data_IF_152031280283
#
_entry.id   IF_152031280283
#
_cell.length_a   1.000
_cell.length_b   1.000
_cell.length_c   1.000
_cell.angle_alpha   90.00
_cell.angle_beta   90.00
_cell.angle_gamma   90.00
#
_symmetry.space_group_name_H-M   'P 1'
#
loop_
_entity.id
_entity.type
_entity.pdbx_description
1 polymer ?
#
# COMPACT_ATOMS: atom_id res chain seq x y z
N UNK A 1 -5.44 7.69 23.29
CA UNK A 1 -5.69 8.64 23.70
C UNK A 1 -5.12 10.08 23.37
N UNK A 2 -4.68 10.18 22.21
CA UNK A 2 -3.75 11.00 21.92
C UNK A 2 -4.97 12.14 20.86
N UNK A 3 -6.23 11.38 20.17
CA UNK A 3 -7.38 12.18 19.99
C UNK A 3 -8.42 12.60 20.93
N UNK A 4 -8.57 12.28 21.88
CA UNK A 4 -8.92 12.35 22.93
C UNK A 4 -8.69 13.70 23.48
N UNK A 5 -6.97 13.27 23.96
CA UNK A 5 -6.85 14.67 24.58
C UNK A 5 -6.93 16.38 23.91
N UNK A 6 -6.77 15.88 22.55
CA UNK A 6 -6.78 17.16 21.82
C UNK A 6 -7.88 17.45 21.04
N UNK A 7 -9.27 16.39 21.46
CA UNK A 7 -10.84 17.12 21.05
C UNK A 7 -10.91 16.64 19.55
N UNK A 8 -10.23 15.10 18.94
CA UNK A 8 -10.45 14.85 17.66
C UNK A 8 -10.77 13.53 18.15
N UNK A 9 -11.12 13.14 16.89
CA UNK A 9 -12.16 11.92 16.81
C UNK A 9 -11.42 10.59 16.43
N UNK A 10 -11.80 9.71 16.90
CA UNK A 10 -10.84 7.92 17.34
C UNK A 10 -11.43 7.41 16.09
N UNK A 11 -10.97 6.80 14.80
CA UNK A 11 -11.65 5.84 14.13
C UNK A 11 -10.87 4.47 14.22
N UNK A 12 -11.74 3.42 14.11
CA UNK A 12 -11.40 2.05 14.17
C UNK A 12 -11.52 1.37 12.74
N UNK A 13 -10.48 1.34 12.29
CA UNK A 13 -10.47 0.66 10.95
C UNK A 13 -10.03 -0.60 11.04
N UNK A 14 -10.56 -1.76 10.19
CA UNK A 14 -9.93 -2.74 9.76
C UNK A 14 -9.49 -3.14 8.84
N UNK A 15 -8.18 -3.50 8.52
CA UNK A 15 -7.05 -4.07 7.82
C UNK A 15 -6.86 -5.19 7.28
N UNK A 16 -8.15 -5.77 6.48
CA UNK A 16 -8.17 -7.03 6.40
C UNK A 16 -8.17 -7.19 4.75
N UNK A 17 -6.97 -6.70 4.18
CA UNK A 17 -6.65 -6.97 2.82
C UNK A 17 -6.05 -8.17 2.09
N UNK A 18 -5.73 -8.71 3.52
CA UNK A 18 -5.06 -10.15 3.33
C UNK A 18 -5.85 -11.19 4.37
N UNK A 19 -7.04 -11.75 2.98
CA UNK A 19 -7.96 -12.83 3.42
C UNK A 19 -7.04 -13.94 3.71
N UNK A 20 -5.94 -14.23 3.47
CA UNK A 20 -5.36 -15.72 3.84
C UNK A 20 -5.00 -15.93 5.91
N UNK A 21 -4.58 -14.10 5.78
CA UNK A 21 -4.08 -14.33 7.46
C UNK A 21 -5.56 -14.07 8.18
N UNK A 22 -6.32 -14.31 7.63
CA UNK A 22 -7.81 -13.61 8.19
C UNK A 22 -8.01 -14.84 9.95
N UNK A 23 -8.21 -14.33 10.51
CA UNK A 23 -8.21 -14.87 11.97
C UNK A 23 -9.94 -14.75 12.86
N UNK A 24 -10.81 -15.84 12.78
CA UNK A 24 -12.11 -15.56 13.13
C UNK A 24 -11.99 -15.14 14.94
N UNK A 25 -12.54 -14.18 15.05
CA UNK A 25 -13.16 -13.38 16.14
C UNK A 25 -12.00 -12.42 16.53
N UNK A 26 -11.15 -11.74 15.78
CA UNK A 26 -9.71 -11.24 15.61
C UNK A 26 -10.30 -10.20 16.20
N UNK A 27 -11.21 -9.43 15.11
CA UNK A 27 -12.01 -8.38 15.24
C UNK A 27 -13.04 -8.12 16.76
N UNK A 28 -13.17 -8.93 17.13
CA UNK A 28 -14.52 -8.52 18.22
C UNK A 28 -12.95 -8.81 19.51
N UNK A 29 -12.25 -9.11 18.96
CA UNK A 29 -10.85 -9.62 20.33
C UNK A 29 -10.61 -7.58 20.39
N UNK A 30 -10.42 -7.08 19.43
CA UNK A 30 -9.41 -5.56 19.25
C UNK A 30 -10.82 -4.77 19.72
N UNK A 31 -12.62 -5.41 19.47
CA UNK A 31 -13.55 -4.37 20.18
C UNK A 31 -13.30 -4.39 21.47
N UNK A 32 -13.02 -5.48 22.06
CA UNK A 32 -13.28 -5.88 23.78
C UNK A 32 -12.18 -5.65 24.37
N UNK A 33 -11.14 -5.93 23.86
CA UNK A 33 -9.80 -4.95 24.56
C UNK A 33 -9.66 -3.19 24.38
N UNK A 34 -10.28 -2.73 23.36
CA UNK A 34 -10.59 -1.16 23.71
C UNK A 34 -11.54 -0.82 24.75
N UNK A 35 -13.08 -1.72 24.77
CA UNK A 35 -13.54 -1.79 25.58
C UNK A 35 -12.93 -1.57 26.97
N UNK A 36 -12.46 -2.54 27.69
CA UNK A 36 -11.59 -3.43 28.37
C UNK A 36 -10.89 -2.07 29.30
N UNK A 37 -10.31 -1.37 28.33
CA UNK A 37 -8.86 -0.54 28.19
C UNK A 37 -9.78 1.18 28.82
N UNK A 38 -11.27 1.11 28.55
CA UNK A 38 -12.24 2.45 28.22
C UNK A 38 -11.75 3.32 27.50
N UNK A 39 -10.96 2.51 26.30
CA UNK A 39 -10.77 3.03 24.97
C UNK A 39 -12.05 3.22 24.21
N UNK A 40 -13.14 4.26 23.88
CA UNK A 40 -14.10 4.04 22.94
C UNK A 40 -14.10 4.99 21.93
N UNK A 41 -13.80 4.13 20.73
CA UNK A 41 -13.73 4.80 19.20
C UNK A 41 -15.41 5.36 19.10
N UNK A 42 -14.89 6.95 18.13
CA UNK A 42 -15.77 7.16 17.73
C UNK A 42 -16.51 7.03 16.39
N UNK A 43 -16.01 6.51 15.45
CA UNK A 43 -16.96 5.74 14.19
C UNK A 43 -16.16 4.66 13.77
N UNK A 44 -16.27 3.51 13.54
CA UNK A 44 -15.93 2.10 12.98
C UNK A 44 -16.59 1.56 12.79
N UNK A 45 -15.71 0.23 12.92
CA UNK A 45 -16.48 -1.49 12.74
C UNK A 45 -17.59 -1.68 13.44
N UNK A 46 -18.75 -1.37 13.93
CA UNK A 46 -19.58 -1.95 15.20
C UNK A 46 -20.43 -0.56 15.42
N UNK A 47 -20.54 0.47 15.02
CA UNK A 47 -20.33 2.02 14.95
C UNK A 47 -20.17 2.73 13.56
N UNK A 48 -21.82 3.39 13.08
CA UNK A 48 -21.85 4.53 11.71
C UNK A 48 -20.75 5.17 12.01
N UNK A 49 -20.58 5.97 11.14
CA UNK A 49 -19.84 7.51 10.95
C UNK A 49 -20.25 7.61 9.73
N UNK A 50 -19.55 9.12 9.16
CA UNK A 50 -19.64 9.49 7.89
C UNK A 50 -18.54 8.84 6.70
N UNK A 51 -17.83 8.13 7.48
CA UNK A 51 -16.56 7.37 6.65
C UNK A 51 -16.47 5.73 6.31
N UNK A 52 -17.72 5.53 6.64
CA UNK A 52 -17.98 3.77 6.31
C UNK A 52 -17.90 3.50 4.88
N UNK A 53 -17.53 2.19 4.85
CA UNK A 53 -17.51 1.56 5.38
C UNK A 53 -16.16 1.26 6.13
N UNK A 54 -15.89 0.58 6.71
CA UNK A 54 -14.31 0.50 7.96
C UNK A 54 -13.80 -0.77 7.72
N UNK A 55 -14.64 -1.51 6.92
CA UNK A 55 -13.67 -2.90 6.72
C UNK A 55 -12.98 -2.44 5.11
N UNK A 56 -11.55 -2.74 5.06
CA UNK A 56 -10.81 -2.20 3.49
C UNK A 56 -11.20 -3.35 2.22
N UNK A 57 -11.68 -4.47 3.01
CA UNK A 57 -12.33 -5.59 1.94
C UNK A 57 -13.39 -5.03 1.50
N UNK A 58 -14.34 -4.47 2.35
CA UNK A 58 -15.63 -3.81 1.39
C UNK A 58 -15.33 -2.21 1.04
N UNK A 59 -14.25 -1.65 0.87
CA UNK A 59 -13.97 -0.76 -0.01
C UNK A 59 -13.44 -0.73 -1.24
N UNK A 60 -13.06 -2.18 -1.65
CA UNK A 60 -12.59 -2.70 -3.11
C UNK A 60 -12.41 -1.88 -4.07
N UNK A 61 -13.60 -1.67 -4.33
CA UNK A 61 -13.91 -0.32 -5.81
C UNK A 61 -12.92 0.79 -5.82
N UNK A 62 -13.09 1.05 -4.30
CA UNK A 62 -11.84 3.31 -4.12
C UNK A 62 -11.11 2.58 -4.48
N UNK A 63 -10.18 1.56 -4.00
CA UNK A 63 -8.61 1.53 -4.28
C UNK A 63 -8.50 1.05 -5.69
N UNK A 64 -9.47 0.60 -6.41
CA UNK A 64 -9.28 0.58 -8.15
C UNK A 64 -8.79 1.65 -8.71
N UNK A 65 -9.87 2.71 -8.48
CA UNK A 65 -9.99 4.34 -8.89
C UNK A 65 -9.11 5.14 -8.61
N UNK A 66 -8.10 4.52 -7.36
CA UNK A 66 -6.57 5.35 -6.56
C UNK A 66 -5.37 4.68 -7.51
N UNK A 67 -5.62 3.40 -8.03
CA UNK A 67 -4.37 2.73 -8.60
C UNK A 67 -4.63 3.40 -10.11
N UNK A 68 -5.92 3.59 -10.61
CA UNK A 68 -5.77 4.17 -11.95
C UNK A 68 -5.13 5.69 -11.91
N UNK A 69 -6.12 6.19 -11.23
CA UNK A 69 -5.46 7.57 -11.33
C UNK A 69 -3.86 7.61 -10.47
N UNK A 70 -2.87 7.05 -10.48
CA UNK A 70 -1.62 6.66 -10.22
C UNK A 70 -1.32 6.10 -11.27
N UNK A 71 -1.88 5.74 -11.95
CA UNK A 71 -1.29 4.95 -13.18
C UNK A 71 -1.60 6.43 -14.74
N UNK A 72 -2.53 7.01 -14.74
CA UNK A 72 -3.08 8.33 -15.66
C UNK A 72 -1.76 9.15 -15.51
N UNK A 73 -1.34 9.48 -14.13
CA UNK A 73 -0.63 10.75 -13.77
C UNK A 73 0.84 9.93 -13.77
N UNK A 74 1.22 8.93 -13.68
CA UNK A 74 2.53 8.25 -14.45
C UNK A 74 3.23 8.39 -13.15
N UNK A 75 2.66 8.14 -11.91
CA UNK A 75 3.14 7.37 -10.39
C UNK A 75 2.94 5.98 -10.18
N UNK A 76 2.16 5.00 -11.09
CA UNK A 76 2.36 3.69 -10.72
C UNK A 76 2.25 3.12 -12.47
N UNK A 77 2.39 1.69 -12.76
CA UNK A 77 2.39 1.37 -13.78
C UNK A 77 2.18 0.10 -13.87
N UNK A 78 1.41 -0.54 -14.95
CA UNK A 78 0.82 -2.04 -15.06
C UNK A 78 2.19 -2.95 -15.10
N UNK A 79 2.22 -4.30 -14.03
CA UNK A 79 3.72 -5.16 -14.08
C UNK A 79 2.79 -6.27 -15.11
N UNK A 80 3.30 -7.24 -15.54
CA UNK A 80 2.84 -8.62 -16.18
C UNK A 80 3.61 -9.80 -16.03
N UNK A 81 4.99 -9.41 -15.04
CA UNK A 81 5.84 -10.30 -15.18
C UNK A 81 4.93 -11.66 -13.92
N UNK A 82 5.48 -12.80 -14.20
CA UNK A 82 5.13 -14.02 -13.59
C UNK A 82 5.98 -14.47 -12.34
N UNK A 83 5.10 -15.66 -11.65
CA UNK A 83 6.31 -15.59 -10.24
C UNK A 83 7.25 -16.56 -10.93
N UNK A 84 7.55 -16.89 -11.84
CA UNK A 84 8.52 -18.03 -12.04
C UNK A 84 9.55 -17.08 -12.88
N UNK A 85 9.46 -16.36 -13.87
CA UNK A 85 9.98 -14.89 -14.09
C UNK A 85 10.36 -14.00 -13.36
N UNK A 86 9.96 -13.20 -12.30
CA UNK A 86 10.53 -12.93 -11.12
C UNK A 86 11.79 -13.96 -10.28
N UNK A 87 11.12 -15.24 -9.78
CA UNK A 87 12.01 -15.90 -9.43
C UNK A 87 13.70 -16.23 -10.19
N UNK A 88 13.44 -16.74 -11.93
CA UNK A 88 14.44 -16.75 -12.24
C UNK A 88 15.17 -15.65 -12.46
N UNK A 89 14.69 -14.08 -12.60
CA UNK A 89 15.89 -13.05 -12.49
C UNK A 89 15.58 -13.01 -10.53
N UNK A 90 15.46 -13.77 -9.42
CA UNK A 90 16.19 -13.16 -8.25
C UNK A 90 17.81 -14.33 -8.59
N UNK A 91 17.34 -15.61 -9.17
CA UNK A 91 18.47 -16.50 -9.58
C UNK A 91 19.53 -16.20 -9.81
N UNK A 92 19.32 -15.20 -11.05
CA UNK A 92 20.69 -14.61 -12.02
C UNK A 92 21.59 -13.30 -11.30
N UNK A 93 20.20 -12.66 -10.33
CA UNK A 93 20.96 -11.84 -9.49
C UNK A 93 22.01 -12.54 -8.01
N UNK A 94 21.52 -13.44 -7.45
CA UNK A 94 22.19 -14.11 -6.53
C UNK A 94 23.21 -14.68 -6.96
N UNK A 95 22.95 -15.69 -8.42
CA UNK A 95 24.70 -15.84 -8.89
C UNK A 95 25.52 -15.28 -9.04
N UNK A 96 25.82 -13.82 -9.54
CA UNK A 96 26.33 -12.80 -9.32
C UNK A 96 27.00 -11.94 -7.95
N UNK A 97 26.74 -12.66 -7.43
CA UNK A 97 26.48 -12.39 -5.80
C UNK A 97 25.49 -10.73 -5.43
N UNK A 98 24.41 -10.63 -5.82
CA UNK A 98 23.75 -9.47 -6.05
C UNK A 98 22.57 -9.40 -5.46
N UNK A 99 21.40 -9.00 -5.03
CA UNK A 99 20.10 -8.93 -4.17
C UNK A 99 19.28 -8.32 -5.69
N UNK A 100 18.12 -9.02 -6.10
CA UNK A 100 17.17 -8.44 -6.94
C UNK A 100 16.07 -7.48 -5.79
N UNK A 101 16.41 -6.24 -7.02
CA UNK A 101 15.42 -5.92 -5.89
C UNK A 101 14.62 -5.05 -7.49
N UNK A 102 12.94 -5.30 -7.49
CA UNK A 102 12.11 -4.27 -8.31
C UNK A 102 12.03 -3.31 -8.50
N UNK A 103 12.97 -2.73 -8.89
CA UNK A 103 13.45 -0.75 -8.88
C UNK A 103 13.22 -0.19 -10.13
N UNK A 104 13.93 1.10 -9.72
CA UNK A 104 14.32 1.77 -11.20
C UNK A 104 15.18 1.06 -12.19
N UNK A 105 16.18 0.78 -11.60
CA UNK A 105 17.62 -0.17 -12.15
C UNK A 105 16.55 -1.78 -12.73
N UNK A 106 15.99 -2.15 -12.44
CA UNK A 106 15.42 -3.89 -12.92
C UNK A 106 14.67 -3.20 -13.68
N UNK A 107 13.33 -2.52 -13.05
CA UNK A 107 11.82 -2.14 -14.00
C UNK A 107 11.94 -2.77 -15.53
N UNK A 108 13.14 -1.69 -16.27
CA UNK A 108 13.32 -1.63 -17.82
C UNK A 108 13.12 -2.96 -18.57
N UNK A 109 13.97 -3.88 -17.84
CA UNK A 109 14.32 -5.43 -18.23
C UNK A 109 12.87 -6.36 -17.83
N UNK A 110 12.16 -5.92 -17.18
CA UNK A 110 11.01 -6.54 -16.91
C UNK A 110 9.59 -6.29 -17.73
N UNK A 111 8.90 -7.47 -17.75
CA UNK A 111 7.49 -7.24 -18.70
C UNK A 111 6.57 -6.29 -17.86
N UNK A 112 6.85 -5.46 -18.25
CA UNK A 112 5.24 -4.14 -18.02
C UNK A 112 5.19 -2.65 -18.87
N UNK A 113 4.27 -1.82 -18.70
CA UNK A 113 4.42 -0.84 -19.23
C UNK A 113 4.70 0.21 -19.28
N UNK A 114 6.03 -0.08 -18.93
CA UNK A 114 7.28 1.19 -19.00
C UNK A 114 8.12 0.27 -20.44
N UNK A 115 8.32 -0.69 -20.25
CA UNK A 115 9.07 -1.58 -21.80
C UNK A 115 8.58 -2.22 -23.01
N UNK A 116 6.69 -2.25 -22.24
CA UNK A 116 6.52 -2.86 -23.54
C UNK A 116 5.85 -1.48 -24.33
N UNK A 117 5.82 -1.77 -25.17
CA UNK A 117 4.48 -0.79 -26.42
C UNK A 117 3.24 -0.53 -25.80
N UNK A 118 2.59 0.59 -26.07
CA UNK A 118 1.46 1.13 -25.51
C UNK A 118 0.22 0.37 -26.40
N UNK A 119 0.22 -0.54 -27.39
CA UNK A 119 -0.10 -1.25 -28.30
C UNK A 119 -0.15 -2.84 -27.60
N UNK A 120 1.01 -3.51 -26.84
CA UNK A 120 1.53 -4.35 -26.37
C UNK A 120 0.53 -4.33 -25.24
N UNK A 121 0.55 -3.45 -23.99
CA UNK A 121 -0.22 -3.03 -22.85
C UNK A 121 -1.81 -3.23 -22.94
N UNK A 122 -2.47 -2.53 -24.12
CA UNK A 122 -3.86 -2.28 -24.36
C UNK A 122 -4.16 -3.72 -25.01
N UNK A 123 -3.67 -4.74 -25.91
CA UNK A 123 -3.80 -5.66 -25.94
C UNK A 123 -4.09 -6.81 -25.03
N UNK A 124 -2.69 -6.73 -23.78
CA UNK A 124 -2.75 -7.66 -23.13
C UNK A 124 -3.79 -7.47 -21.74
N UNK A 125 -4.52 -5.87 -21.58
CA UNK A 125 -5.54 -5.65 -20.52
C UNK A 125 -6.92 -6.38 -21.30
N UNK A 126 -6.97 -6.01 -22.78
CA UNK A 126 -7.98 -6.23 -23.04
C UNK A 126 -8.25 -7.84 -23.31
N UNK A 127 -7.44 -8.41 -23.84
CA UNK A 127 -7.44 -9.88 -23.25
C UNK A 127 -7.12 -10.81 -22.31
N UNK A 128 -7.13 -9.96 -20.70
CA UNK A 128 -7.37 -10.03 -19.91
C UNK A 128 -6.28 -10.68 -18.89
N UNK A 129 -5.08 -10.44 -19.37
CA UNK A 129 -3.92 -10.82 -18.76
C UNK A 129 -3.67 -10.94 -17.54
N UNK A 130 -3.17 -11.46 -16.59
CA UNK A 130 -2.46 -11.58 -15.19
C UNK A 130 -1.82 -10.49 -14.81
N UNK A 131 -2.31 -9.03 -13.93
CA UNK A 131 -1.08 -7.98 -13.60
C UNK A 131 -1.51 -7.77 -12.43
N UNK A 132 -0.26 -6.99 -11.89
CA UNK A 132 -0.32 -6.14 -10.43
C UNK A 132 -0.21 -4.33 -11.05
N UNK A 133 -0.43 -3.84 -10.17
CA UNK A 133 0.10 -2.14 -10.47
C UNK A 133 0.99 -2.22 -9.72
N UNK A 134 1.97 -1.64 -9.64
CA UNK A 134 3.58 -1.17 -9.34
C UNK A 134 3.15 0.40 -8.54
N UNK A 135 3.88 0.96 -7.93
CA UNK A 135 4.26 2.40 -7.83
C UNK A 135 5.64 2.82 -8.41
N UNK A 136 5.93 3.36 -9.06
CA UNK A 136 6.72 3.82 -9.83
C UNK A 136 7.83 4.58 -9.16
N UNK A 137 8.94 4.31 -8.11
CA UNK A 137 9.42 5.15 -7.18
C UNK A 137 10.61 5.71 -7.86
N UNK A 138 10.74 7.33 -7.57
CA UNK A 138 11.72 7.92 -8.74
C UNK A 138 12.85 7.06 -8.26
N UNK A 139 13.61 7.53 -9.19
CA UNK A 139 15.29 6.99 -9.95
C UNK A 139 16.20 7.44 -8.19
N UNK A 140 15.92 8.51 -8.44
CA UNK A 140 17.33 9.21 -7.42
C UNK A 140 17.03 10.66 -6.67
N UNK A 141 16.26 10.19 -5.74
CA UNK A 141 15.55 11.61 -5.07
C UNK A 141 15.78 11.49 -3.82
N UNK A 142 15.90 12.63 -2.64
CA UNK A 142 16.30 12.93 -1.48
C UNK A 142 14.91 13.22 -1.08
N UNK A 143 14.27 12.15 -0.53
CA UNK A 143 12.73 12.95 0.10
C UNK A 143 13.01 13.29 1.46
N UNK A 144 12.83 13.88 1.99
CA UNK A 144 12.92 14.67 3.37
C UNK A 144 11.49 14.49 4.24
N UNK A 145 11.07 14.42 5.38
CA UNK A 145 9.73 14.18 5.52
C UNK A 145 10.07 14.15 7.24
N UNK A 146 8.30 14.84 7.63
CA UNK A 146 8.89 15.41 9.18
C UNK A 146 7.78 14.80 10.20
N UNK A 147 8.78 13.73 11.52
CA UNK A 147 7.93 12.85 11.85
C UNK A 147 7.77 13.99 13.32
N UNK A 148 7.05 13.43 13.77
CA UNK A 148 6.41 14.87 15.23
C UNK A 148 7.53 14.53 15.99
N UNK A 149 8.05 12.75 16.19
CA UNK A 149 9.23 12.57 17.54
C UNK A 149 10.49 12.54 16.95
N UNK A 150 10.71 12.01 15.86
CA UNK A 150 12.47 12.00 15.19
C UNK A 150 12.93 13.10 14.37
N UNK A 151 11.75 13.71 14.13
CA UNK A 151 12.32 15.02 13.65
C UNK A 151 12.19 14.73 11.93
N UNK A 152 13.17 15.50 11.41
CA UNK A 152 13.57 15.22 9.86
C UNK A 152 14.14 13.98 9.81
N UNK A 153 13.15 12.69 8.33
CA UNK A 153 13.85 12.08 8.43
C UNK A 153 13.99 12.02 7.13
N UNK A 154 15.12 11.74 6.48
CA UNK A 154 15.78 11.74 5.33
C UNK A 154 16.06 10.14 4.55
N UNK A 155 15.41 9.92 3.21
CA UNK A 155 15.58 8.58 2.53
C UNK A 155 16.08 9.15 1.21
N UNK A 156 16.79 8.05 0.73
CA UNK A 156 17.15 8.52 -0.51
C UNK A 156 16.32 7.16 -1.69
N UNK A 157 15.66 7.43 -2.56
CA UNK A 157 14.66 6.79 -3.02
C UNK A 157 15.03 5.81 -4.23
N UNK A 158 16.99 6.17 -4.41
CA UNK A 158 17.58 4.87 -5.10
C UNK A 158 17.34 3.30 -4.39
N UNK A 159 17.70 3.61 -3.14
CA UNK A 159 17.47 2.34 -1.84
C UNK A 159 16.19 1.90 -2.27
N UNK A 160 14.95 2.52 -2.74
CA UNK A 160 13.68 1.76 -2.62
C UNK A 160 13.70 0.90 -3.31
N UNK A 161 12.22 0.10 -3.54
CA UNK A 161 11.57 -0.84 -4.11
C UNK A 161 10.49 -0.17 -4.74
N UNK A 162 9.78 -0.77 -6.24
CA UNK A 162 8.35 -0.58 -6.84
C UNK A 162 7.58 -1.02 -6.31
N UNK A 163 6.94 -1.07 -5.17
CA UNK A 163 6.33 -1.70 -4.32
C UNK A 163 4.56 -2.21 -5.01
N UNK A 164 4.33 -3.75 -5.26
CA UNK A 164 3.07 -3.67 -5.14
C UNK A 164 2.01 -2.49 -4.98
N UNK A 165 1.08 -2.29 -5.31
CA UNK A 165 0.23 -1.04 -4.78
C UNK A 165 -1.33 -2.18 -5.01
N UNK A 166 -1.43 -3.29 -6.25
CA UNK A 166 -2.72 -3.47 -6.34
C UNK A 166 -2.38 -4.90 -6.97
N UNK A 167 -3.38 -5.47 -6.38
CA UNK A 167 -2.75 -7.29 -6.73
C UNK A 167 -3.68 -7.64 -7.68
N UNK A 168 -3.37 -9.00 -8.31
CA UNK A 168 -4.01 -9.54 -9.48
C UNK A 168 -5.49 -9.81 -8.98
N UNK A 169 -5.47 -10.23 -7.42
CA UNK A 169 -6.43 -10.86 -6.97
C UNK A 169 -7.85 -9.58 -7.01
N UNK A 170 -7.36 -8.55 -7.70
CA UNK A 170 -8.09 -7.29 -7.00
C UNK A 170 -8.57 -6.68 -6.12
N UNK A 171 -7.52 -6.82 -5.26
CA UNK A 171 -7.54 -6.47 -3.47
C UNK A 171 -5.84 -5.45 -3.62
N UNK A 172 -6.39 -3.92 -3.01
CA UNK A 172 -4.90 -3.20 -2.67
C UNK A 172 -3.80 -4.57 -1.74
N UNK A 173 -2.73 -3.49 -1.99
CA UNK A 173 -2.11 -3.84 -0.67
C UNK A 173 -2.00 -2.22 0.33
N UNK A 174 -1.66 -2.86 1.61
CA UNK A 174 -1.21 -2.59 2.51
C UNK A 174 -1.08 -0.74 2.08
N UNK A 175 0.19 -0.91 1.47
CA UNK A 175 0.24 0.63 0.93
C UNK A 175 -0.35 1.23 0.10
N UNK A 176 -1.41 0.76 -0.88
CA UNK A 176 -2.23 1.62 -1.22
C UNK A 176 -3.41 2.08 -0.40
N UNK A 177 -4.28 1.08 0.16
CA UNK A 177 -5.57 1.18 1.07
C UNK A 177 -5.28 1.81 2.12
N UNK A 178 -3.86 1.85 2.82
CA UNK A 178 -3.50 2.39 4.10
C UNK A 178 -4.07 4.16 3.81
N UNK A 179 -3.55 4.65 2.87
CA UNK A 179 -2.81 6.09 2.30
C UNK A 179 -4.64 6.73 1.95
N UNK A 180 -5.16 5.30 0.79
CA UNK A 180 -6.47 6.26 0.24
C UNK A 180 -7.55 6.38 1.40
N UNK A 181 -7.59 5.45 2.10
CA UNK A 181 -8.39 5.36 4.00
C UNK A 181 -7.90 6.52 4.69
N UNK A 182 -6.45 6.55 4.67
CA UNK A 182 -6.05 7.96 5.67
C UNK A 182 -6.65 9.18 4.98
N UNK A 183 -6.26 9.58 3.56
CA UNK A 183 -7.07 10.61 2.72
C UNK A 183 -8.65 10.31 2.99
N UNK A 184 -9.51 9.53 2.40
CA UNK A 184 -10.85 9.59 2.79
C UNK A 184 -11.13 9.77 4.04
N UNK A 185 -10.94 9.16 4.64
CA UNK A 185 -11.56 9.15 6.37
C UNK A 185 -10.82 10.42 7.17
N UNK A 186 -9.94 11.11 6.04
CA UNK A 186 -9.85 12.79 6.76
C UNK A 186 -8.84 12.33 8.35
N UNK A 187 -7.50 11.29 7.88
CA UNK A 187 -6.93 11.01 9.10
C UNK A 187 -5.67 12.06 9.43
N UNK A 188 -5.44 12.63 10.22
CA UNK A 188 -4.81 13.88 10.34
C UNK A 188 -3.34 13.25 11.17
N UNK A 189 -3.60 12.59 11.83
CA UNK A 189 -2.21 11.81 13.01
C UNK A 189 -2.27 10.11 12.85
N UNK A 190 -1.08 9.80 11.95
CA UNK A 190 -0.85 8.15 11.98
C UNK A 190 0.48 8.25 13.22
N UNK A 191 0.19 7.41 14.46
CA UNK A 191 0.79 7.02 15.22
C UNK A 191 1.43 5.46 15.51
N UNK A 192 2.11 5.10 14.86
CA UNK A 192 3.07 4.05 14.50
C UNK A 192 4.05 3.04 15.52
N UNK A 193 4.30 2.00 14.96
CA UNK A 193 5.72 1.44 16.11
C UNK A 193 6.61 1.89 15.12
N UNK A 194 7.70 1.80 14.91
CA UNK A 194 9.51 2.09 14.64
C UNK A 194 9.48 1.10 13.47
N UNK A 195 8.63 0.06 13.23
CA UNK A 195 9.09 -1.00 12.43
C UNK A 195 8.03 -0.58 10.77
N UNK A 196 6.90 0.39 10.81
CA UNK A 196 6.53 1.16 10.17
C UNK A 196 7.51 2.22 9.39
N UNK A 197 8.42 2.73 9.97
CA UNK A 197 9.30 3.41 9.49
C UNK A 197 9.53 3.65 8.18
N UNK A 198 9.94 1.89 7.87
CA UNK A 198 10.40 2.07 6.37
C UNK A 198 9.23 2.23 5.07
N UNK A 199 8.17 2.14 5.93
CA UNK A 199 6.79 2.54 4.83
C UNK A 199 6.33 3.66 4.43
N UNK A 200 6.94 4.52 5.06
CA UNK A 200 6.68 6.17 5.42
C UNK A 200 7.02 6.85 3.95
N UNK A 201 8.13 6.40 3.18
CA UNK A 201 8.24 6.94 1.87
C UNK A 201 7.32 6.77 1.18
N UNK A 202 6.55 5.52 1.11
CA UNK A 202 5.49 5.47 -0.08
C UNK A 202 4.10 6.25 0.39
N UNK A 203 4.30 6.72 1.65
CA UNK A 203 2.84 7.19 1.98
C UNK A 203 3.06 8.73 1.81
#
# INVERSE_FOLDING_TARGET
LFAKKHGGDFLLRIEDTDQNRYVEGAEQYIINSLNWLGLTYDEGVGKEGKHAPYRQSERKPLYKQYADTLINNGWAYYAFDTAEALEKARQECEEKGDTFIYNWATRNTLENSLSLTSEEVQQRLTRGDVYVVRFKMPEKEILKMSDMIRGEVTIDTSTLDDKVLFKSDGMPTYHLANIVDDHLMEITHVIRGEEWLPSMPLH
#
